data_IF_821397212868
#
_entry.id   IF_821397212868
#
_cell.length_a   1.000
_cell.length_b   1.000
_cell.length_c   1.000
_cell.angle_alpha   90.00
_cell.angle_beta   90.00
_cell.angle_gamma   90.00
#
_symmetry.space_group_name_H-M   'P 1'
#
loop_
_entity.id
_entity.type
_entity.pdbx_description
1 polymer ?
#
# COMPACT_ATOMS: atom_id res chain seq x y z
N UNK A 1 -9.63 -7.64 14.56
CA UNK A 1 -7.96 -6.95 14.51
C UNK A 1 -7.63 -5.99 14.16
N UNK A 2 -8.18 -5.66 13.00
CA UNK A 2 -7.54 -4.66 12.15
C UNK A 2 -8.54 -3.25 12.39
N UNK A 3 -9.93 -3.38 12.19
CA UNK A 3 -10.33 -2.27 12.56
C UNK A 3 -10.12 -1.70 14.41
N UNK A 4 -10.04 -2.94 15.21
CA UNK A 4 -9.19 -2.08 16.26
C UNK A 4 -7.51 -1.55 16.54
N UNK A 5 -6.94 -1.66 15.38
CA UNK A 5 -5.38 -1.27 15.54
C UNK A 5 -5.97 0.11 14.39
N UNK A 6 -6.89 0.93 13.92
CA UNK A 6 -7.49 1.88 13.41
C UNK A 6 -6.86 1.67 11.76
N UNK A 7 -7.05 0.53 11.44
CA UNK A 7 -7.20 0.16 10.09
C UNK A 7 -9.10 0.05 9.59
N UNK A 8 -9.35 0.37 7.99
CA UNK A 8 -10.73 -0.01 8.06
C UNK A 8 -10.57 -0.32 6.55
N UNK A 9 -11.64 -1.79 6.39
CA UNK A 9 -11.73 -2.72 5.44
C UNK A 9 -12.56 -1.90 3.94
N UNK A 10 -12.20 -1.41 3.59
CA UNK A 10 -13.57 -1.16 2.26
C UNK A 10 -13.85 -2.56 1.44
N UNK A 11 -14.58 -3.55 1.57
CA UNK A 11 -15.18 -4.80 0.99
C UNK A 11 -15.51 -4.18 -0.89
N UNK A 12 -15.44 -4.83 -1.07
CA UNK A 12 -15.47 -4.75 -3.48
C UNK A 12 -15.15 -4.50 -3.83
N UNK A 13 -13.49 -3.74 -3.22
CA UNK A 13 -12.51 -3.14 -3.69
C UNK A 13 -11.39 -3.70 -4.05
N UNK A 14 -10.32 -3.26 -5.02
CA UNK A 14 -8.60 -3.45 -5.05
C UNK A 14 -7.85 -2.54 -4.84
N UNK A 15 -7.11 -2.92 -4.18
CA UNK A 15 -5.70 -1.44 -4.76
C UNK A 15 -5.20 -1.08 -5.85
N UNK A 16 -5.01 -2.35 -6.46
CA UNK A 16 -5.17 -2.17 -8.05
C UNK A 16 -5.91 -1.30 -8.72
N UNK A 17 -7.20 -0.34 -8.51
CA UNK A 17 -7.59 0.28 -9.02
C UNK A 17 -7.10 1.94 -9.01
N UNK A 18 -6.69 2.21 -9.94
CA UNK A 18 -5.56 3.40 -9.77
C UNK A 18 -6.43 4.51 -9.73
N UNK A 19 -8.04 5.11 -9.45
CA UNK A 19 -8.46 6.41 -9.52
C UNK A 19 -8.70 6.66 -8.20
N UNK A 20 -8.50 5.73 -7.17
CA UNK A 20 -8.55 5.85 -6.08
C UNK A 20 -7.89 6.52 -5.25
N UNK A 21 -6.39 6.65 -5.56
CA UNK A 21 -5.13 6.50 -4.84
C UNK A 21 -4.28 8.02 -5.43
N UNK A 22 -5.67 8.92 -5.70
CA UNK A 22 -5.17 10.37 -6.46
C UNK A 22 -4.25 10.96 -4.93
N UNK A 23 -4.77 10.91 -3.98
CA UNK A 23 -3.89 11.58 -2.98
C UNK A 23 -2.36 11.30 -2.68
N UNK A 24 -2.03 10.54 -3.05
CA UNK A 24 -1.01 9.50 -3.02
C UNK A 24 0.11 9.62 -4.24
N UNK A 25 -0.57 10.06 -4.82
CA UNK A 25 0.36 10.16 -6.32
C UNK A 25 1.87 11.46 -6.11
N UNK A 26 2.78 10.34 -6.42
CA UNK A 26 4.18 11.10 -6.23
C UNK A 26 4.71 10.81 -5.01
N UNK A 27 4.07 9.81 -3.93
CA UNK A 27 4.57 9.44 -2.79
C UNK A 27 5.11 7.94 -2.84
N UNK A 28 5.48 7.48 -1.74
CA UNK A 28 6.13 6.28 -1.83
C UNK A 28 5.46 5.04 -1.03
N UNK A 29 5.05 4.12 -0.96
CA UNK A 29 4.43 3.09 -0.61
C UNK A 29 4.87 1.66 -0.07
N UNK A 30 4.47 0.79 0.62
CA UNK A 30 4.62 -0.76 0.57
C UNK A 30 3.58 -1.65 0.39
N UNK A 31 4.07 -2.63 -0.23
CA UNK A 31 2.86 -3.90 -0.96
C UNK A 31 3.05 -4.77 -1.20
N UNK A 32 2.28 -6.28 -1.05
CA UNK A 32 2.82 -7.07 -1.21
C UNK A 32 2.73 -7.63 -2.18
N UNK A 33 1.75 -6.78 -3.45
CA UNK A 33 0.84 -7.54 -4.74
C UNK A 33 2.32 -6.72 -5.59
N UNK A 34 2.48 -7.56 -6.38
CA UNK A 34 3.74 -6.90 -7.90
C UNK A 34 2.46 -6.59 -8.46
N UNK A 35 0.89 -6.96 -8.72
CA UNK A 35 0.26 -6.09 -9.73
C UNK A 35 0.15 -4.12 -9.36
N UNK A 36 -0.11 -4.40 -7.88
CA UNK A 36 -0.60 -3.06 -7.06
C UNK A 36 0.72 -2.00 -7.75
N UNK A 37 1.79 -2.57 -7.52
CA UNK A 37 3.13 -1.97 -7.76
C UNK A 37 3.41 -1.36 -9.15
N UNK A 38 2.93 -2.42 -10.12
CA UNK A 38 3.10 -2.48 -11.74
C UNK A 38 1.86 -1.32 -12.36
N UNK A 39 0.67 -1.22 -11.50
CA UNK A 39 -0.49 -0.17 -12.02
C UNK A 39 -0.16 1.54 -11.43
N UNK A 40 0.19 1.25 -10.16
CA UNK A 40 0.74 2.44 -9.46
C UNK A 40 1.85 3.07 -9.96
N UNK A 41 2.73 2.70 -10.80
CA UNK A 41 3.96 3.37 -11.39
C UNK A 41 3.41 4.22 -12.25
N UNK A 42 2.75 3.96 -12.96
CA UNK A 42 2.23 4.88 -13.98
C UNK A 42 1.41 5.95 -13.73
N UNK A 43 1.22 5.78 -12.19
CA UNK A 43 0.87 7.14 -11.63
C UNK A 43 1.44 7.81 -10.69
N UNK A 44 3.00 7.64 -10.66
CA UNK A 44 4.09 8.20 -10.12
C UNK A 44 3.87 7.42 -8.69
N UNK A 45 3.31 6.85 -7.93
CA UNK A 45 3.33 6.13 -6.97
C UNK A 45 4.09 5.14 -7.06
N UNK A 46 5.57 5.10 -6.23
CA UNK A 46 6.32 3.94 -6.10
C UNK A 46 5.92 2.75 -4.98
N UNK A 47 5.71 2.02 -5.22
CA UNK A 47 5.23 1.27 -4.37
C UNK A 47 6.60 -0.28 -3.83
N UNK A 48 7.33 -0.34 -2.53
CA UNK A 48 8.22 -1.05 -2.62
C UNK A 48 7.19 -2.66 -1.96
N UNK A 49 7.92 -3.38 -2.99
CA UNK A 49 7.35 -4.92 -2.95
C UNK A 49 7.99 -5.72 -1.52
N UNK A 50 7.02 -5.90 -0.30
CA UNK A 50 7.67 -6.43 0.72
C UNK A 50 6.78 -7.48 1.33
N UNK A 51 6.82 -8.21 2.10
CA UNK A 51 6.05 -9.90 2.71
C UNK A 51 5.19 -9.26 3.71
N UNK A 52 4.06 -10.04 3.66
CA UNK A 52 2.98 -8.69 4.65
C UNK A 52 3.40 -8.65 5.24
N UNK A 53 3.91 -9.27 6.12
CA UNK A 53 4.56 -9.10 7.38
C UNK A 53 5.43 -7.67 7.77
N UNK A 54 6.10 -8.01 7.00
CA UNK A 54 7.10 -6.65 6.54
C UNK A 54 6.61 -5.26 6.29
N UNK A 55 4.97 -5.70 5.98
CA UNK A 55 4.76 -4.12 5.60
C UNK A 55 3.54 -3.77 6.61
N UNK A 56 3.66 -5.03 7.37
CA UNK A 56 2.73 -4.41 8.71
C UNK A 56 2.97 -3.98 9.14
N UNK A 57 4.83 -4.14 9.60
CA UNK A 57 5.80 -3.78 10.42
C UNK A 57 6.22 -2.20 9.97
N UNK A 58 6.48 -1.85 9.02
CA UNK A 58 6.60 -0.52 8.33
C UNK A 58 5.41 0.28 8.24
N UNK A 59 4.03 -0.29 8.10
CA UNK A 59 2.85 0.85 8.52
C UNK A 59 2.64 1.00 10.23
N UNK A 60 3.33 0.34 10.67
CA UNK A 60 3.79 0.72 12.60
C UNK A 60 5.17 1.55 12.87
N UNK A 61 5.88 1.39 12.06
CA UNK A 61 7.02 2.14 12.34
C UNK A 61 7.30 3.39 11.13
N UNK A 62 6.60 3.36 10.23
CA UNK A 62 6.91 4.67 10.23
C UNK A 62 7.68 4.25 8.25
N UNK A 63 8.61 3.21 8.86
CA UNK A 63 9.86 3.70 7.75
C UNK A 63 9.61 1.77 7.09
N UNK A 64 10.23 1.88 5.91
CA UNK A 64 10.67 0.41 5.45
C UNK A 64 12.36 0.20 5.88
N UNK A 65 12.78 -0.95 6.86
CA UNK A 65 14.06 -1.05 7.70
C UNK A 65 14.54 -2.29 7.02
N UNK A 66 14.12 -2.85 5.51
CA UNK A 66 14.85 -3.56 5.06
C UNK A 66 14.54 -2.99 3.76
#
# INVERSE_FOLDING_TARGET
>A
IIQRAGGHIIADTCIDVPPCWKPYYGSVGVTDSPKCAYYNEIRGIKFLIRPLEEAVEAAISGKVVK
#
